data_IF_577325289650
#
_entry.id   IF_577325289650
#
_cell.length_a   1.000
_cell.length_b   1.000
_cell.length_c   1.000
_cell.angle_alpha   90.00
_cell.angle_beta   90.00
_cell.angle_gamma   90.00
#
_symmetry.space_group_name_H-M   'P 1'
#
loop_
_entity.id
_entity.type
_entity.pdbx_description
1 polymer ?
#
# COMPACT_ATOMS: atom_id res chain seq x y z
N UNK A 1 -23.71 16.10 -0.50
CA UNK A 1 -23.05 14.53 -0.59
C UNK A 1 -23.75 13.75 -1.29
N UNK A 2 -23.71 12.74 -2.07
CA UNK A 2 -24.70 11.52 -3.03
C UNK A 2 -25.51 11.00 -2.05
N UNK A 3 -26.81 10.27 -2.48
CA UNK A 3 -27.65 9.89 -1.08
C UNK A 3 -27.51 8.36 -0.72
N UNK A 4 -26.51 7.24 -1.61
CA UNK A 4 -25.62 5.94 -1.52
C UNK A 4 -24.50 6.51 -0.50
N UNK A 5 -23.82 7.33 0.08
CA UNK A 5 -22.96 7.86 1.27
C UNK A 5 -23.80 8.32 2.28
N UNK A 6 -24.66 9.01 1.76
CA UNK A 6 -25.83 9.41 3.42
C UNK A 6 -26.11 8.56 4.02
N UNK A 7 -26.71 7.02 3.35
CA UNK A 7 -27.35 5.74 3.65
C UNK A 7 -25.74 5.24 4.36
N UNK A 8 -24.89 5.47 3.91
CA UNK A 8 -23.11 4.41 4.56
C UNK A 8 -23.24 5.14 5.88
N UNK A 9 -23.32 6.49 5.81
CA UNK A 9 -22.44 7.15 6.83
C UNK A 9 -23.75 6.69 8.27
N UNK A 10 -25.60 7.25 7.62
CA UNK A 10 -26.63 6.93 8.52
C UNK A 10 -26.29 5.28 9.35
N UNK A 11 -25.59 4.35 8.56
CA UNK A 11 -25.70 3.31 9.30
C UNK A 11 -24.68 2.95 9.52
N UNK A 12 -23.23 3.58 9.55
CA UNK A 12 -22.39 3.58 10.89
C UNK A 12 -22.60 4.36 12.07
N UNK A 13 -23.39 5.46 11.47
CA UNK A 13 -23.81 5.95 13.10
C UNK A 13 -24.80 5.29 14.15
N UNK A 14 -25.43 4.75 13.41
CA UNK A 14 -26.20 3.87 13.65
C UNK A 14 -26.22 2.77 14.91
N UNK A 15 -25.52 1.84 14.28
CA UNK A 15 -24.73 0.54 14.64
C UNK A 15 -23.46 0.85 15.37
N UNK A 16 -22.70 1.67 15.16
CA UNK A 16 -21.51 1.98 16.06
C UNK A 16 -21.13 2.91 16.66
N UNK A 17 -22.10 3.91 16.81
CA UNK A 17 -21.89 5.55 17.66
C UNK A 17 -22.03 5.10 19.03
N UNK A 18 -22.29 3.73 19.97
CA UNK A 18 -22.45 3.60 21.12
C UNK A 18 -21.24 2.87 21.66
N UNK A 19 -20.19 2.29 20.45
CA UNK A 19 -19.19 1.70 20.81
C UNK A 19 -18.03 2.04 20.01
N UNK A 20 -18.09 2.99 19.20
CA UNK A 20 -17.14 3.99 18.82
C UNK A 20 -17.17 5.50 18.54
N UNK A 21 -16.37 6.11 18.67
CA UNK A 21 -16.37 6.93 18.26
C UNK A 21 -16.06 7.68 16.39
N UNK A 22 -16.91 7.72 16.21
CA UNK A 22 -16.89 7.55 14.49
C UNK A 22 -16.75 9.44 14.23
N UNK A 23 -15.69 9.35 13.23
CA UNK A 23 -14.85 10.46 12.72
C UNK A 23 -14.96 10.35 10.92
N UNK A 24 -15.45 11.34 10.36
CA UNK A 24 -15.16 11.33 9.21
C UNK A 24 -13.74 12.29 9.03
N UNK A 25 -13.89 11.53 8.17
CA UNK A 25 -11.89 12.07 7.08
C UNK A 25 -12.25 12.67 5.70
N UNK A 26 -11.91 14.07 5.58
CA UNK A 26 -12.47 14.06 4.26
C UNK A 26 -10.50 14.48 3.58
N UNK A 27 -10.30 14.49 2.53
CA UNK A 27 -9.42 16.17 2.18
C UNK A 27 -9.65 16.79 2.60
N UNK A 28 -10.59 17.88 2.96
CA UNK A 28 -9.89 19.30 3.81
C UNK A 28 -9.76 19.03 5.34
N UNK A 29 -10.56 18.04 6.00
CA UNK A 29 -10.28 17.48 7.26
C UNK A 29 -8.66 16.77 7.61
N UNK A 30 -8.63 16.04 6.59
CA UNK A 30 -6.95 15.41 6.45
C UNK A 30 -5.82 15.79 7.51
N UNK A 31 -5.48 17.26 7.23
CA UNK A 31 -4.49 17.79 7.69
C UNK A 31 -4.48 18.48 9.20
N UNK A 32 -6.06 18.23 9.52
CA UNK A 32 -6.34 18.11 11.21
C UNK A 32 -5.87 16.91 11.33
N UNK A 33 -5.54 16.09 11.16
CA UNK A 33 -5.44 14.62 11.70
C UNK A 33 -3.89 14.29 11.65
N UNK A 34 -3.26 14.62 10.51
CA UNK A 34 -2.03 14.38 10.13
C UNK A 34 -1.41 15.84 10.02
N UNK A 35 -0.13 15.98 10.85
CA UNK A 35 0.75 17.16 10.55
C UNK A 35 1.47 17.33 9.92
N UNK A 36 2.31 16.04 9.64
CA UNK A 36 3.23 16.03 8.75
C UNK A 36 2.76 15.42 7.33
N UNK A 37 1.63 15.52 6.79
CA UNK A 37 1.60 15.27 4.98
C UNK A 37 2.43 15.32 4.36
N UNK A 38 3.06 14.72 3.62
CA UNK A 38 4.08 14.41 2.03
C UNK A 38 3.53 15.55 1.43
N UNK A 39 4.54 16.23 0.82
CA UNK A 39 4.38 17.16 -0.23
C UNK A 39 3.67 16.64 -1.36
N UNK A 40 4.08 15.55 -1.44
CA UNK A 40 3.59 15.00 -2.80
C UNK A 40 1.67 14.75 -2.90
N UNK A 41 1.34 14.54 -1.28
CA UNK A 41 0.26 14.48 -1.59
C UNK A 41 -0.77 14.62 -2.21
N UNK A 42 -0.75 16.06 -2.55
CA UNK A 42 -2.01 16.83 -3.34
C UNK A 42 -1.86 16.77 -4.40
N UNK A 43 -1.20 15.85 -5.23
CA UNK A 43 -0.68 15.67 -6.78
C UNK A 43 -0.60 13.79 -7.00
N UNK A 44 -1.00 13.17 -5.82
CA UNK A 44 -1.83 11.62 -5.74
C UNK A 44 -3.34 11.68 -6.26
N UNK A 45 -3.55 10.30 -7.12
CA UNK A 45 -4.92 10.22 -7.14
C UNK A 45 -6.09 9.94 -6.15
N UNK A 46 -7.18 9.95 -6.33
CA UNK A 46 -7.73 10.24 -4.74
C UNK A 46 -7.45 8.51 -4.02
N UNK A 47 -7.41 7.55 -4.27
CA UNK A 47 -7.34 6.35 -4.26
C UNK A 47 -6.31 6.28 -3.10
N UNK A 48 -4.69 6.97 -4.14
CA UNK A 48 -4.03 6.93 -3.21
C UNK A 48 -3.87 7.85 -1.71
N UNK A 49 -4.63 9.03 -2.33
CA UNK A 49 -4.98 9.75 -0.94
C UNK A 49 -5.64 9.36 -0.06
N UNK A 50 -6.59 8.43 -0.04
CA UNK A 50 -7.05 7.56 1.07
C UNK A 50 -5.62 6.82 1.50
N UNK A 51 -5.70 5.96 0.39
CA UNK A 51 -4.73 4.86 1.07
C UNK A 51 -3.17 5.27 1.78
N UNK A 52 -2.93 6.68 1.95
CA UNK A 52 -1.97 7.31 2.43
C UNK A 52 -2.91 7.94 3.64
N UNK A 53 -3.18 8.36 3.72
CA UNK A 53 -4.54 8.88 4.86
C UNK A 53 -4.79 7.57 5.66
N UNK A 54 -5.26 6.77 5.49
CA UNK A 54 -5.92 5.31 6.31
C UNK A 54 -4.31 4.68 6.57
N UNK A 55 -3.37 4.53 6.05
CA UNK A 55 -2.09 4.10 6.57
C UNK A 55 -2.00 5.22 8.26
N UNK A 56 -1.92 6.46 7.43
CA UNK A 56 -1.15 7.29 8.57
C UNK A 56 -2.51 8.06 9.40
N UNK A 57 -3.51 7.90 9.58
CA UNK A 57 -4.45 7.66 10.60
C UNK A 57 -4.25 6.45 11.46
N UNK A 58 -4.27 4.95 10.58
CA UNK A 58 -4.00 4.25 12.19
C UNK A 58 -2.63 3.32 12.70
N UNK A 59 -1.96 4.80 11.53
CA UNK A 59 -0.48 4.63 12.35
C UNK A 59 0.05 5.29 13.79
N UNK A 60 -0.84 6.97 13.59
CA UNK A 60 -1.03 7.51 14.53
C UNK A 60 -1.98 7.17 15.75
N UNK A 61 -3.11 6.84 16.10
CA UNK A 61 -4.49 6.38 16.56
C UNK A 61 -4.53 4.55 16.77
N UNK A 62 -3.96 4.28 15.89
CA UNK A 62 -4.99 2.93 15.88
C UNK A 62 -5.93 2.87 15.30
N UNK A 63 -6.76 2.11 16.02
CA UNK A 63 -8.59 1.36 16.13
C UNK A 63 -8.51 1.23 14.67
N UNK A 64 -9.56 1.60 14.25
CA UNK A 64 -10.43 1.29 12.77
C UNK A 64 -10.27 2.13 11.85
N UNK A 65 -9.98 1.82 10.16
CA UNK A 65 -10.58 2.48 9.18
C UNK A 65 -12.19 1.88 8.30
N UNK A 66 -12.90 2.54 7.40
CA UNK A 66 -13.84 2.20 7.08
C UNK A 66 -13.85 2.66 6.39
N UNK A 67 -13.86 2.18 4.66
CA UNK A 67 -14.03 2.80 3.56
C UNK A 67 -15.82 3.54 3.35
N UNK A 68 -16.03 4.94 2.57
CA UNK A 68 -17.49 5.12 3.19
C UNK A 68 -18.02 4.71 2.36
N UNK A 69 -18.36 3.59 1.72
CA UNK A 69 -19.00 3.22 0.91
C UNK A 69 -19.86 1.72 1.79
N UNK A 70 -19.08 1.55 2.44
CA UNK A 70 -19.76 0.21 3.89
C UNK A 70 -20.94 0.37 4.18
N UNK A 71 -22.24 -0.26 4.05
CA UNK A 71 -23.43 -0.38 5.26
C UNK A 71 -23.30 -0.82 6.01
N UNK A 72 -23.57 -0.48 7.30
CA UNK A 72 -22.93 -1.31 8.30
C UNK A 72 -24.15 -1.71 8.68
N UNK A 73 -24.34 -3.16 8.78
CA UNK A 73 -26.11 -3.87 9.20
C UNK A 73 -26.09 -4.12 10.71
N UNK A 74 -24.63 -4.21 11.83
CA UNK A 74 -24.62 -4.33 13.14
C UNK A 74 -23.26 -3.53 13.53
N UNK A 75 -23.35 -3.61 14.67
CA UNK A 75 -22.01 -3.02 15.69
C UNK A 75 -20.52 -3.71 14.83
N UNK A 76 -19.57 -3.49 15.23
CA UNK A 76 -18.41 -3.73 14.17
C UNK A 76 -17.52 -4.32 15.88
N UNK A 77 -17.98 -4.00 16.74
CA UNK A 77 -16.99 -4.33 18.08
C UNK A 77 -16.93 -5.93 18.07
N UNK A 78 -17.67 -6.88 17.76
CA UNK A 78 -17.16 -7.95 17.58
C UNK A 78 -15.75 -8.52 17.04
N UNK A 79 -15.52 -7.83 15.87
CA UNK A 79 -14.30 -7.75 14.84
C UNK A 79 -13.25 -6.92 15.56
N UNK A 80 -13.46 -5.66 16.70
CA UNK A 80 -12.84 -4.79 16.82
C UNK A 80 -12.04 -5.49 17.69
N UNK A 81 -13.04 -6.66 18.93
CA UNK A 81 -12.55 -7.04 19.81
C UNK A 81 -11.16 -8.64 19.79
N UNK A 82 -11.17 -8.72 18.31
CA UNK A 82 -9.96 -9.69 17.84
C UNK A 82 -8.66 -8.90 18.38
N UNK A 83 -8.47 -7.51 18.02
CA UNK A 83 -7.41 -6.65 18.53
C UNK A 83 -6.81 -7.29 19.60
N UNK A 84 -7.21 -7.60 20.66
CA UNK A 84 -7.16 -8.01 22.10
C UNK A 84 -6.09 -8.97 22.27
N UNK A 85 -6.15 -10.02 20.99
CA UNK A 85 -5.20 -11.10 20.52
C UNK A 85 -4.83 -10.96 19.31
N UNK A 86 -4.50 -10.16 18.49
CA UNK A 86 -3.93 -9.84 16.97
C UNK A 86 -3.56 -8.34 17.23
N UNK A 87 -2.57 -8.25 16.34
CA UNK A 87 -2.02 -6.59 16.07
C UNK A 87 -2.78 -6.00 14.47
N UNK A 88 -2.87 -6.78 14.02
CA UNK A 88 -4.25 -6.33 12.43
C UNK A 88 -5.35 -7.22 12.33
N UNK A 89 -6.45 -6.84 12.42
CA UNK A 89 -7.48 -7.57 11.35
C UNK A 89 -8.18 -6.71 10.49
N UNK A 90 -8.38 -7.62 10.08
CA UNK A 90 -8.53 -7.13 7.71
C UNK A 90 -9.31 -7.32 7.02
N UNK A 91 -9.35 -6.98 5.84
CA UNK A 91 -9.86 -7.55 4.23
C UNK A 91 -9.67 -9.47 4.89
N UNK A 92 -10.77 -10.15 4.68
CA UNK A 92 -10.92 -11.59 4.57
C UNK A 92 -10.25 -12.22 5.81
N UNK A 93 -10.47 -11.33 6.39
CA UNK A 93 -10.04 -12.35 7.80
C UNK A 93 -10.73 -12.95 8.62
N UNK A 94 -10.12 -14.71 8.37
CA UNK A 94 -11.53 -15.91 9.11
C UNK A 94 -10.90 -16.24 10.47
N UNK A 95 -11.67 -16.17 11.54
CA UNK A 95 -11.04 -17.25 12.48
C UNK A 95 -11.99 -18.42 12.78
N UNK A 96 -13.19 -17.67 12.46
CA UNK A 96 -14.84 -19.16 12.43
C UNK A 96 -15.22 -18.87 11.06
N UNK A 97 -14.90 -18.54 10.00
CA UNK A 97 -15.50 -18.61 9.20
C UNK A 97 -16.08 -17.33 8.20
N UNK A 98 -16.37 -16.53 9.23
CA UNK A 98 -16.87 -14.97 8.03
C UNK A 98 -15.93 -13.87 7.90
N UNK A 99 -16.12 -13.81 6.48
CA UNK A 99 -15.37 -12.42 6.02
C UNK A 99 -16.05 -11.15 6.88
N UNK A 100 -14.58 -10.30 7.30
CA UNK A 100 -14.83 -9.00 7.28
C UNK A 100 -14.32 -8.51 6.01
N UNK A 101 -15.27 -7.20 5.41
CA UNK A 101 -14.98 -6.64 4.22
C UNK A 101 -14.14 -5.52 3.92
N UNK A 102 -14.31 -4.36 3.14
CA UNK A 102 -13.59 -3.14 3.47
C UNK A 102 -13.29 -2.90 4.34
N UNK A 103 -13.06 -3.56 5.65
CA UNK A 103 -12.85 -2.64 6.92
C UNK A 103 -11.76 -3.47 7.50
N UNK A 104 -10.66 -2.24 8.14
CA UNK A 104 -9.11 -2.16 8.70
C UNK A 104 -8.93 -1.88 10.00
N UNK A 105 -8.47 -2.81 11.03
CA UNK A 105 -8.09 -2.34 12.03
C UNK A 105 -6.90 -3.00 12.71
N UNK A 106 -5.88 -1.68 13.63
CA UNK A 106 -4.81 -2.05 13.89
C UNK A 106 -4.59 -1.39 15.55
N UNK A 107 -4.11 -2.55 16.50
CA UNK A 107 -4.03 -2.13 17.73
C UNK A 107 -3.08 -1.01 18.04
N UNK A 108 -3.97 0.00 18.59
CA UNK A 108 -2.92 1.00 18.90
C UNK A 108 -1.19 0.88 19.39
N UNK A 109 -0.79 0.99 18.95
CA UNK A 109 0.95 1.06 19.76
C UNK A 109 0.98 1.31 21.12
N UNK A 110 -0.14 2.56 21.64
CA UNK A 110 0.32 3.24 22.97
C UNK A 110 -0.35 2.37 23.99
N UNK A 111 -0.83 1.24 23.43
CA UNK A 111 -1.18 0.21 24.88
C UNK A 111 -0.06 -0.83 25.02
N UNK A 112 0.98 -0.89 24.70
CA UNK A 112 1.73 -2.00 24.86
C UNK A 112 2.94 -0.58 25.96
N UNK A 113 2.93 -1.34 26.90
CA UNK A 113 3.65 -0.95 28.03
C UNK A 113 5.28 -1.91 27.46
N UNK A 114 5.84 -2.10 26.64
CA UNK A 114 6.76 -2.89 26.56
C UNK A 114 7.98 -1.58 27.31
N UNK A 115 8.85 -2.28 27.91
CA UNK A 115 10.08 -1.70 28.03
C UNK A 115 10.89 -0.83 27.27
N UNK A 116 11.17 0.25 27.65
CA UNK A 116 11.63 1.36 26.37
C UNK A 116 13.13 0.72 25.77
N UNK A 117 13.55 -0.38 26.15
CA UNK A 117 14.94 -0.96 26.25
C UNK A 117 14.42 -1.86 25.24
N UNK A 118 13.88 -3.27 25.08
CA UNK A 118 13.11 -3.80 24.67
C UNK A 118 12.61 -3.56 22.90
N UNK A 119 11.87 -2.49 23.55
CA UNK A 119 11.38 -1.47 22.29
C UNK A 119 12.19 -1.23 21.22
N UNK A 120 13.42 -0.26 21.71
CA UNK A 120 14.46 0.42 21.14
C UNK A 120 15.55 -0.97 20.72
N UNK A 121 15.62 -2.15 21.01
CA UNK A 121 16.11 -3.38 20.75
C UNK A 121 15.39 -3.99 19.66
N UNK A 122 14.23 -4.30 19.87
CA UNK A 122 13.19 -4.72 18.34
C UNK A 122 13.50 -3.94 17.35
N UNK A 123 13.35 -2.76 17.53
CA UNK A 123 13.64 -1.78 16.33
C UNK A 123 14.63 -1.53 15.68
N UNK A 124 16.04 -1.66 16.27
CA UNK A 124 17.15 -1.90 15.75
C UNK A 124 17.42 -3.20 15.18
N UNK A 125 16.58 -4.41 15.75
CA UNK A 125 16.51 -5.41 14.87
C UNK A 125 15.70 -5.88 14.01
N UNK A 126 14.60 -5.27 13.80
CA UNK A 126 13.87 -5.24 12.81
C UNK A 126 14.37 -3.69 11.35
N UNK A 127 15.28 -2.84 11.89
CA UNK A 127 15.70 -2.08 10.89
C UNK A 127 17.15 -3.33 10.33
N UNK A 128 17.35 -3.62 11.00
CA UNK A 128 18.89 -4.66 10.57
C UNK A 128 18.29 -5.37 9.96
N UNK A 129 16.92 -5.91 9.65
CA UNK A 129 16.63 -7.30 9.08
C UNK A 129 15.69 -6.64 7.82
N UNK A 130 15.23 -5.27 7.79
CA UNK A 130 15.03 -4.57 6.80
C UNK A 130 16.32 -4.24 6.33
N UNK A 131 17.09 -4.19 6.23
CA UNK A 131 18.36 -3.85 5.63
C UNK A 131 18.77 -4.93 4.88
N UNK A 132 18.74 -5.98 5.51
CA UNK A 132 19.38 -7.26 5.04
C UNK A 132 18.91 -7.80 3.93
N UNK A 133 17.05 -7.43 3.95
CA UNK A 133 16.34 -8.09 3.16
C UNK A 133 16.37 -7.22 1.81
N UNK A 134 17.08 -7.47 0.64
CA UNK A 134 16.80 -6.92 -0.62
C UNK A 134 15.33 -7.19 -1.31
N UNK A 135 14.70 -6.16 -1.72
CA UNK A 135 13.71 -6.27 -2.86
C UNK A 135 13.82 -5.72 -4.65
N UNK A 136 13.67 -5.96 -5.56
CA UNK A 136 13.43 -5.45 -6.40
C UNK A 136 12.27 -5.46 -6.49
N UNK A 137 11.53 -3.97 -7.29
CA UNK A 137 9.96 -3.44 -7.09
C UNK A 137 9.63 -3.33 -9.24
N UNK A 138 9.09 -4.12 -9.17
CA UNK A 138 8.28 -3.94 -10.54
C UNK A 138 7.14 -3.35 -10.86
N UNK A 139 6.97 -2.02 -11.34
CA UNK A 139 6.02 -1.51 -11.85
C UNK A 139 5.65 -1.11 -12.82
N UNK A 140 4.10 -1.75 -13.09
CA UNK A 140 3.40 -1.80 -14.17
C UNK A 140 2.88 -0.01 -14.90
N UNK A 141 3.46 0.07 -15.50
CA UNK A 141 2.68 1.84 -15.80
C UNK A 141 2.15 1.79 -17.28
N UNK A 142 2.15 2.89 -17.43
CA UNK A 142 1.23 2.93 -19.09
C UNK A 142 2.02 4.35 -19.54
N UNK A 143 1.90 4.68 -21.00
CA UNK A 143 2.77 6.15 -21.45
C UNK A 143 1.82 7.01 -20.78
N UNK A 144 0.41 7.12 -20.71
CA UNK A 144 -0.87 7.86 -20.41
C UNK A 144 -0.37 7.91 -18.88
N UNK A 145 0.04 7.31 -18.08
CA UNK A 145 0.19 7.18 -16.75
C UNK A 145 1.43 7.62 -15.97
N UNK A 146 2.15 7.70 -17.11
CA UNK A 146 3.82 7.98 -16.62
C UNK A 146 4.32 8.89 -15.96
N UNK A 147 3.63 9.78 -16.50
CA UNK A 147 3.96 11.24 -15.90
C UNK A 147 2.94 12.37 -14.92
N UNK A 148 2.04 10.98 -14.80
CA UNK A 148 0.82 10.99 -13.76
C UNK A 148 1.05 10.40 -12.14
N UNK A 149 0.52 8.92 -12.44
CA UNK A 149 1.13 7.77 -11.12
C UNK A 149 2.25 7.35 -11.21
N UNK A 150 3.34 7.51 -12.23
CA UNK A 150 4.65 6.80 -11.68
C UNK A 150 5.35 7.77 -11.28
N UNK A 151 4.95 8.92 -11.66
CA UNK A 151 5.44 10.19 -10.58
C UNK A 151 4.89 10.22 -8.98
N UNK A 152 4.08 9.86 -8.98
CA UNK A 152 3.62 9.41 -7.50
C UNK A 152 4.44 8.68 -6.85
N UNK A 153 4.23 7.16 -7.12
CA UNK A 153 5.07 6.10 -6.68
C UNK A 153 6.15 6.66 -6.94
N UNK A 154 6.92 7.38 -7.79
CA UNK A 154 8.60 7.48 -7.73
C UNK A 154 9.15 8.17 -6.68
N UNK A 155 8.14 9.24 -6.74
CA UNK A 155 8.45 10.48 -5.35
C UNK A 155 7.91 10.02 -4.08
N UNK A 156 7.51 8.63 -3.85
CA UNK A 156 7.17 8.58 -2.66
C UNK A 156 7.52 6.44 -2.00
N UNK A 157 6.61 5.86 -2.69
CA UNK A 157 6.85 4.45 -1.81
C UNK A 157 8.00 3.64 -2.62
N UNK A 158 8.03 4.18 -4.39
CA UNK A 158 9.29 3.11 -4.70
C UNK A 158 10.36 3.54 -4.49
N UNK A 159 10.86 5.12 -4.46
CA UNK A 159 12.43 5.15 -3.55
C UNK A 159 12.66 4.59 -2.18
N UNK A 160 11.36 3.74 -2.14
CA UNK A 160 12.05 2.71 -0.53
C UNK A 160 12.45 1.88 -0.81
N UNK A 161 12.12 1.24 -2.16
CA UNK A 161 12.52 -0.10 -2.46
C UNK A 161 13.81 0.00 -2.81
N UNK A 162 14.87 -1.17 -2.13
CA UNK A 162 16.28 -1.13 -2.63
C UNK A 162 16.48 -0.82 -4.13
N UNK A 163 15.57 -1.61 -5.32
CA UNK A 163 15.71 -0.97 -6.64
C UNK A 163 14.53 -1.20 -6.85
N UNK A 164 14.06 -0.39 -7.96
CA UNK A 164 12.45 -0.39 -8.59
C UNK A 164 12.50 -0.26 -10.01
N UNK A 165 12.06 -1.05 -10.96
CA UNK A 165 11.97 -0.50 -12.34
C UNK A 165 10.51 -0.18 -12.99
N UNK A 166 9.91 0.84 -13.94
CA UNK A 166 9.10 1.19 -14.01
C UNK A 166 8.72 -0.18 -15.43
N UNK A 167 7.71 -0.74 -15.71
CA UNK A 167 7.81 -1.79 -16.79
C UNK A 167 6.56 -0.99 -17.59
N UNK A 168 6.88 -0.01 -18.84
CA UNK A 168 5.82 0.68 -19.63
C UNK A 168 6.89 0.42 -21.17
N UNK A 169 5.76 0.37 -21.81
CA UNK A 169 5.19 -0.09 -23.21
C UNK A 169 6.02 0.76 -23.90
N UNK A 170 5.86 2.22 -23.81
CA UNK A 170 6.49 3.27 -24.65
C UNK A 170 6.44 4.64 -23.82
N UNK A 171 7.70 5.53 -24.09
CA UNK A 171 7.67 6.81 -23.71
C UNK A 171 6.71 7.70 -24.49
N UNK A 172 5.89 8.53 -23.68
CA UNK A 172 5.12 9.69 -24.74
C UNK A 172 5.55 10.25 -25.00
N UNK A 173 5.16 10.86 -26.74
CA UNK A 173 5.94 11.34 -27.82
C UNK A 173 5.93 13.14 -27.48
N UNK A 174 4.91 13.48 -26.58
CA UNK A 174 4.58 14.79 -26.60
C UNK A 174 4.88 15.07 -25.22
N UNK A 175 6.04 15.32 -25.02
CA UNK A 175 6.53 15.61 -23.50
C UNK A 175 6.98 17.09 -23.49
N UNK A 176 6.95 17.65 -22.20
CA UNK A 176 7.37 19.18 -21.61
C UNK A 176 9.01 18.70 -21.31
N UNK A 177 9.52 19.55 -21.41
CA UNK A 177 11.32 19.59 -21.27
C UNK A 177 11.77 19.46 -19.68
N UNK A 178 10.06 19.52 -18.58
CA UNK A 178 10.27 19.12 -17.56
C UNK A 178 10.49 17.72 -17.28
N UNK A 179 8.40 16.99 -17.97
CA UNK A 179 8.76 15.94 -18.03
C UNK A 179 9.41 14.88 -18.49
N UNK A 180 10.36 15.21 -19.62
CA UNK A 180 11.17 14.28 -20.06
C UNK A 180 12.84 14.49 -19.04
N UNK A 181 13.01 15.38 -18.37
CA UNK A 181 13.86 15.64 -16.82
C UNK A 181 13.30 15.02 -15.58
N UNK A 182 11.47 14.41 -15.40
CA UNK A 182 11.29 13.67 -14.78
C UNK A 182 11.52 12.13 -15.21
N UNK A 183 11.44 11.78 -16.42
CA UNK A 183 11.39 10.19 -16.80
C UNK A 183 12.52 9.95 -16.81
N UNK A 184 13.93 11.17 -17.11
CA UNK A 184 15.07 10.29 -16.74
C UNK A 184 15.76 10.32 -15.38
N UNK A 185 14.74 10.61 -14.63
CA UNK A 185 15.05 10.35 -13.03
C UNK A 185 13.96 9.30 -12.85
N UNK A 186 13.88 8.52 -13.57
CA UNK A 186 12.67 7.44 -12.90
C UNK A 186 13.69 6.45 -13.80
N UNK A 187 14.07 4.86 -12.99
CA UNK A 187 14.16 3.41 -13.55
C UNK A 187 12.86 3.10 -14.57
N UNK A 188 13.27 3.16 -15.68
CA UNK A 188 12.37 2.43 -16.73
C UNK A 188 12.99 1.28 -17.29
N UNK A 189 12.43 0.31 -17.05
CA UNK A 189 13.40 -0.81 -18.03
C UNK A 189 13.33 -0.86 -19.51
N UNK A 190 14.43 -1.10 -19.87
CA UNK A 190 14.42 -1.11 -21.24
C UNK A 190 13.79 -2.49 -22.24
N UNK A 191 12.71 -2.43 -21.86
CA UNK A 191 12.16 -3.27 -22.04
C UNK A 191 11.61 -3.19 -23.89
N UNK A 192 11.53 -3.91 -24.86
CA UNK A 192 11.31 -3.46 -26.30
C UNK A 192 10.28 -4.59 -26.19
N UNK A 193 9.21 -4.87 -27.71
CA UNK A 193 7.86 -5.90 -27.69
C UNK A 193 6.79 -5.91 -26.92
N UNK A 194 6.91 -4.84 -26.33
CA UNK A 194 5.42 -4.56 -25.63
C UNK A 194 4.29 -3.89 -26.52
N UNK A 195 3.12 -4.24 -26.60
CA UNK A 195 1.99 -3.95 -27.18
C UNK A 195 0.88 -3.42 -25.97
N UNK A 196 0.95 -2.02 -26.43
CA UNK A 196 -0.12 -0.88 -25.29
C UNK A 196 -1.33 -1.39 -25.25
N UNK A 197 -1.74 -1.29 -24.12
CA UNK A 197 -3.50 -1.97 -23.91
C UNK A 197 -3.49 -2.67 -22.39
N UNK A 198 -4.31 -2.82 -21.63
CA UNK A 198 -4.79 -3.81 -20.62
C UNK A 198 -4.45 -5.01 -20.86
N UNK A 199 -5.07 -5.29 -22.35
CA UNK A 199 -4.90 -6.86 -23.34
C UNK A 199 -3.08 -7.52 -22.69
N UNK A 200 -2.80 -6.67 -22.52
CA UNK A 200 -0.92 -7.19 -22.76
C UNK A 200 -0.66 -6.84 -21.56
N UNK A 201 -1.12 -6.68 -20.29
CA UNK A 201 -0.84 -6.98 -19.49
C UNK A 201 -0.11 -8.10 -18.79
N UNK A 202 -0.41 -9.02 -19.23
CA UNK A 202 0.40 -10.76 -18.59
C UNK A 202 1.38 -10.52 -19.32
N UNK A 203 1.49 -10.40 -20.98
CA UNK A 203 2.65 -9.87 -21.12
C UNK A 203 3.76 -8.93 -20.45
N UNK A 204 3.03 -8.07 -20.41
CA UNK A 204 4.37 -6.92 -19.88
C UNK A 204 4.85 -7.13 -18.62
N UNK A 205 4.01 -8.21 -17.69
CA UNK A 205 4.25 -8.88 -15.84
C UNK A 205 5.17 -9.66 -16.25
N UNK A 206 5.41 -10.22 -17.60
CA UNK A 206 5.86 -11.46 -18.20
C UNK A 206 7.51 -11.08 -18.66
N UNK A 207 7.39 -10.05 -19.38
CA UNK A 207 8.96 -9.25 -19.27
C UNK A 207 9.71 -8.44 -18.88
N UNK A 208 9.12 -8.46 -18.00
CA UNK A 208 9.26 -7.43 -16.47
C UNK A 208 9.67 -8.05 -15.68
N UNK A 209 9.31 -9.59 -15.06
CA UNK A 209 9.74 -10.69 -14.56
C UNK A 209 11.49 -11.08 -15.34
N UNK A 210 11.44 -11.26 -16.62
CA UNK A 210 12.06 -12.02 -17.64
C UNK A 210 13.42 -10.88 -17.42
N UNK A 211 13.04 -9.43 -17.67
CA UNK A 211 14.38 -8.34 -17.81
C UNK A 211 14.88 -9.07 -16.27
N UNK A 212 13.92 -9.07 -15.51
CA UNK A 212 14.56 -9.37 -13.97
C UNK A 212 15.22 -10.60 -13.21
N UNK A 213 15.24 -11.52 -14.12
CA UNK A 213 15.85 -12.57 -14.19
C UNK A 213 17.39 -12.77 -14.69
N UNK A 214 17.02 -11.77 -15.94
CA UNK A 214 18.56 -11.93 -16.88
C UNK A 214 19.35 -10.65 -16.36
N UNK A 215 18.92 -9.30 -15.61
CA UNK A 215 20.02 -8.61 -15.14
C UNK A 215 20.02 -8.73 -13.43
N UNK A 216 19.05 -9.50 -12.61
CA UNK A 216 19.31 -8.98 -11.18
C UNK A 216 19.00 -10.59 -10.68
N UNK A 217 18.97 -11.57 -11.03
CA UNK A 217 18.36 -12.82 -10.63
C UNK A 217 19.21 -12.74 -9.24
N UNK A 218 20.68 -12.44 -9.14
CA UNK A 218 21.43 -13.08 -7.84
C UNK A 218 21.65 -11.86 -7.12
N UNK A 219 20.90 -10.36 -7.62
CA UNK A 219 20.99 -9.15 -6.92
C UNK A 219 19.99 -9.05 -5.52
N UNK A 220 18.42 -10.01 -6.07
CA UNK A 220 17.83 -9.44 -4.47
C UNK A 220 17.28 -11.06 -4.28
N UNK A 221 16.66 -10.67 -3.00
CA UNK A 221 16.05 -11.62 -2.02
C UNK A 221 14.70 -11.90 -3.07
N UNK A 222 13.63 -10.53 -2.86
CA UNK A 222 12.07 -10.93 -3.90
C UNK A 222 12.30 -9.89 -4.67
N UNK A 223 11.01 -10.09 -5.04
CA UNK A 223 10.81 -9.30 -6.66
C UNK A 223 9.55 -9.53 -6.27
N UNK A 224 9.07 -7.93 -6.58
CA UNK A 224 7.28 -7.49 -6.08
C UNK A 224 7.00 -6.97 -7.85
N UNK A 225 5.81 -7.66 -7.92
CA UNK A 225 5.10 -7.14 -9.08
C UNK A 225 4.19 -5.74 -8.33
N UNK A 226 4.04 -4.98 -8.79
CA UNK A 226 2.79 -3.81 -8.43
C UNK A 226 2.29 -3.13 -9.91
N UNK A 227 1.31 -2.47 -9.66
CA UNK A 227 0.69 -1.83 -10.86
C UNK A 227 0.79 0.29 -10.10
N UNK A 228 0.52 1.03 -11.17
CA UNK A 228 1.12 2.28 -11.12
C UNK A 228 -0.14 3.35 -9.99
N UNK A 229 -1.42 2.13 -9.52
CA UNK A 229 -2.13 2.76 -9.12
C UNK A 229 -2.08 2.16 -7.04
N UNK A 230 -0.86 1.52 -6.68
CA UNK A 230 -0.38 0.68 -5.70
C UNK A 230 0.59 1.53 -5.01
N UNK A 231 -0.08 1.30 -3.49
CA UNK A 231 0.54 2.01 -2.16
C UNK A 231 1.15 0.67 -1.46
N UNK A 232 2.56 1.40 -1.34
CA UNK A 232 3.33 -0.02 -0.21
C UNK A 232 4.09 0.69 0.79
N UNK A 233 3.61 0.01 1.86
CA UNK A 233 4.92 0.30 3.08
C UNK A 233 6.16 -0.45 3.01
N UNK A 234 6.67 -0.22 2.10
CA UNK A 234 7.65 -1.40 2.02
C UNK A 234 9.21 -1.72 3.36
N UNK A 235 9.03 -0.42 4.19
CA UNK A 235 9.44 -1.27 5.67
C UNK A 235 8.72 -2.49 5.70
N UNK A 236 7.08 -2.15 5.92
CA UNK A 236 6.43 -3.39 6.41
C UNK A 236 6.55 -4.57 5.49
N UNK A 237 6.45 -4.58 4.28
CA UNK A 237 6.62 -5.95 3.45
C UNK A 237 8.15 -6.26 3.85
N UNK A 238 9.35 -6.26 3.88
CA UNK A 238 10.60 -5.77 4.42
C UNK A 238 10.78 -7.10 5.46
N UNK A 239 10.35 -6.16 6.50
CA UNK A 239 10.12 -6.67 7.39
C UNK A 239 9.24 -7.81 7.87
N UNK A 240 8.19 -8.09 7.05
CA UNK A 240 7.63 -9.65 6.72
C UNK A 240 8.59 -10.24 6.30
N UNK A 241 8.76 -10.14 5.20
CA UNK A 241 9.75 -11.08 3.92
C UNK A 241 11.00 -11.31 4.57
N UNK A 242 11.88 -10.79 5.63
CA UNK A 242 12.76 -11.18 6.44
C UNK A 242 12.72 -12.65 6.98
N UNK A 243 11.17 -12.78 7.20
CA UNK A 243 11.54 -13.75 8.03
C UNK A 243 10.99 -15.08 7.31
N UNK A 244 11.09 -14.92 6.32
CA UNK A 244 10.63 -15.96 5.01
C UNK A 244 12.21 -16.50 4.38
N UNK A 245 11.87 -17.82 4.20
CA UNK A 245 13.15 -18.38 3.70
C UNK A 245 13.12 -18.27 2.05
N UNK A 246 14.04 -17.41 1.30
CA UNK A 246 14.30 -16.92 0.18
C UNK A 246 15.02 -18.00 -0.65
N UNK A 247 15.01 -19.36 -0.53
CA UNK A 247 15.26 -20.46 -0.79
C UNK A 247 14.32 -21.21 -1.33
N UNK A 248 12.86 -21.09 -1.48
CA UNK A 248 11.93 -21.91 -0.83
C UNK A 248 10.63 -21.07 -2.26
N UNK A 249 10.32 -21.92 -3.07
CA UNK A 249 9.37 -21.16 -3.80
C UNK A 249 8.15 -20.72 -3.93
N UNK A 250 8.34 -20.04 -2.96
CA UNK A 250 6.87 -19.19 -2.02
C UNK A 250 6.47 -17.70 -3.20
N UNK A 251 5.04 -17.57 -3.06
CA UNK A 251 4.60 -16.14 -3.40
C UNK A 251 3.80 -15.73 -2.57
N UNK A 252 3.45 -14.88 -2.45
CA UNK A 252 2.59 -13.84 -1.41
C UNK A 252 2.02 -12.66 -2.39
N UNK A 253 0.31 -13.09 -1.89
CA UNK A 253 -0.57 -11.56 -2.49
C UNK A 253 -1.93 -12.03 -2.36
N UNK A 254 -2.82 -11.46 -2.87
CA UNK A 254 -4.15 -11.74 -3.04
C UNK A 254 -4.73 -13.10 -3.69
N UNK A 255 -5.02 -14.57 -3.31
CA UNK A 255 -5.10 -15.26 -4.19
C UNK A 255 -6.91 -15.59 -4.88
N UNK A 256 -7.13 -14.77 -5.96
CA UNK A 256 -8.07 -14.81 -6.34
C UNK A 256 -8.76 -16.12 -6.29
N UNK A 257 -9.77 -16.74 -5.64
CA UNK A 257 -10.26 -18.17 -6.00
C UNK A 257 -11.72 -18.24 -7.00
#
# INVERSE_FOLDING_TARGET
MPSHICLSLKTLHCHNRQDFSLKLVTKATAKQYIIDIHSAFDRLIPAHQADYVRCRLLEIFGGMYVDIDIVALQSFKKWYDYLTQYDIVGYSWKPDGDEIGNIFYIRSRLNYKLDPYETILRYRHNEKMQNLTRILCLILTSANTLVTRARAVHETWASRCDKYYFICETIPKNLTNNEIQLIKSMSIAPINNTLPGYDHLTLKSRLGFYFAYEHHQNDFDWFVKADDDTYLIVENLKLFLSKQNTSEPITFGYNFK
#
